data_IF_213542305642
#
_entry.id   IF_213542305642
#
_cell.length_a   1.000
_cell.length_b   1.000
_cell.length_c   1.000
_cell.angle_alpha   90.00
_cell.angle_beta   90.00
_cell.angle_gamma   90.00
#
_symmetry.space_group_name_H-M   'P 1'
#
loop_
_entity.id
_entity.type
_entity.pdbx_description
1 polymer ?
#
# COMPACT_ATOMS: atom_id res chain seq x y z
N UNK A 1 -6.88 30.77 6.83
CA UNK A 1 -5.79 29.90 6.40
C UNK A 1 -6.54 28.24 5.73
N UNK A 2 -6.16 28.15 4.36
CA UNK A 2 -6.63 26.92 4.39
C UNK A 2 -5.89 25.98 4.82
N UNK A 3 -6.29 24.79 5.73
CA UNK A 3 -5.30 24.03 6.51
C UNK A 3 -5.00 23.51 5.15
N UNK A 4 -3.95 22.92 4.62
CA UNK A 4 -3.50 22.14 3.66
C UNK A 4 -4.20 20.54 3.73
N UNK A 5 -4.56 20.28 2.75
CA UNK A 5 -5.86 18.88 3.11
C UNK A 5 -4.68 17.93 4.01
N UNK A 6 -4.85 17.22 4.83
CA UNK A 6 -4.42 16.56 6.02
C UNK A 6 -4.16 15.39 5.23
N UNK A 7 -3.19 15.20 4.76
CA UNK A 7 -2.88 13.92 3.68
C UNK A 7 -1.98 13.18 5.27
N UNK A 8 -2.71 11.59 4.88
CA UNK A 8 -2.12 10.98 5.49
C UNK A 8 -1.14 10.08 4.89
N UNK A 9 0.07 9.67 4.94
CA UNK A 9 0.96 8.86 4.54
C UNK A 9 1.46 7.91 5.48
N UNK A 10 1.45 6.80 4.97
CA UNK A 10 1.31 5.22 5.60
C UNK A 10 2.79 4.06 5.13
N UNK A 11 3.39 3.42 5.56
CA UNK A 11 4.34 2.53 4.89
C UNK A 11 3.79 0.98 5.41
N UNK A 12 4.08 0.19 4.33
CA UNK A 12 3.44 -1.54 5.24
C UNK A 12 4.82 -2.33 4.28
N UNK A 13 4.68 -3.24 4.97
CA UNK A 13 5.58 -4.61 4.13
C UNK A 13 4.50 -5.15 4.47
N UNK A 14 4.41 -5.85 2.91
CA UNK A 14 3.46 -7.09 2.45
C UNK A 14 4.68 -8.48 2.06
N UNK A 15 4.40 -9.75 2.82
CA UNK A 15 4.89 -10.57 2.59
C UNK A 15 4.43 -11.36 1.86
N UNK A 16 5.03 -12.01 1.15
CA UNK A 16 4.65 -13.08 0.11
C UNK A 16 5.61 -14.26 -0.31
N UNK A 17 5.31 -15.11 -0.69
CA UNK A 17 6.33 -16.62 -1.78
C UNK A 17 7.36 -15.18 -2.94
N UNK A 18 7.81 -16.10 -2.65
CA UNK A 18 8.94 -15.03 -4.32
C UNK A 18 8.16 -15.56 -5.05
N UNK A 19 7.31 -16.75 -5.54
CA UNK A 19 6.58 -17.43 -6.52
C UNK A 19 5.71 -16.39 -7.11
N UNK A 20 5.15 -15.56 -6.26
CA UNK A 20 3.80 -14.60 -6.65
C UNK A 20 4.44 -13.50 -6.14
N UNK A 21 5.23 -13.01 -5.54
CA UNK A 21 5.79 -11.48 -5.60
C UNK A 21 5.33 -10.79 -6.56
N UNK A 22 5.21 -11.40 -8.09
CA UNK A 22 5.39 -10.31 -9.13
C UNK A 22 3.65 -9.74 -9.28
N UNK A 23 2.89 -11.64 -9.25
CA UNK A 23 1.39 -11.32 -9.01
C UNK A 23 0.73 -10.14 -7.96
N UNK A 24 1.60 -10.14 -6.65
CA UNK A 24 0.96 -9.42 -5.95
C UNK A 24 1.59 -7.84 -6.46
N UNK A 25 2.77 -7.56 -6.71
CA UNK A 25 2.72 -6.76 -7.08
C UNK A 25 1.91 -5.46 -8.22
N UNK A 26 1.75 -6.68 -9.28
CA UNK A 26 0.83 -5.90 -10.02
C UNK A 26 -0.46 -5.70 -9.40
N UNK A 27 -1.01 -6.75 -8.45
CA UNK A 27 -2.23 -6.34 -7.69
C UNK A 27 -2.12 -4.68 -6.94
N UNK A 28 -1.15 -4.63 -6.73
CA UNK A 28 -0.97 -3.44 -5.73
C UNK A 28 -0.98 -2.37 -6.50
N UNK A 29 -0.34 -2.39 -7.47
CA UNK A 29 0.13 -1.11 -8.04
C UNK A 29 -1.27 -0.51 -8.86
N UNK A 30 -1.97 -1.76 -8.98
CA UNK A 30 -3.95 -1.52 -9.12
C UNK A 30 -4.32 -0.61 -8.09
N UNK A 31 -4.09 -0.43 -7.12
CA UNK A 31 -4.61 0.11 -5.45
C UNK A 31 -4.52 1.54 -5.86
N UNK A 32 -5.59 2.30 -6.08
CA UNK A 32 -5.12 3.87 -6.21
C UNK A 32 -4.59 4.09 -4.35
N UNK A 33 -3.85 5.08 -5.03
CA UNK A 33 -2.96 5.80 -3.86
C UNK A 33 -2.02 4.79 -3.06
N UNK A 34 -1.76 3.76 -3.42
CA UNK A 34 -0.45 2.77 -3.30
C UNK A 34 0.41 2.98 -4.30
N UNK A 35 1.52 2.81 -3.65
CA UNK A 35 2.59 3.20 -4.68
C UNK A 35 3.61 1.49 -4.23
N UNK A 36 4.05 0.77 -4.86
CA UNK A 36 5.16 0.01 -4.48
C UNK A 36 6.36 0.68 -4.52
N UNK A 37 6.83 0.59 -3.41
CA UNK A 37 8.77 1.48 -3.24
C UNK A 37 9.49 0.69 -3.31
N UNK A 38 9.32 -0.68 -2.88
CA UNK A 38 10.39 -1.74 -3.41
C UNK A 38 9.62 -3.55 -3.22
N UNK A 39 10.56 -3.94 -4.06
CA UNK A 39 10.42 -5.78 -3.64
C UNK A 39 11.67 -6.42 -3.74
N UNK A 40 11.42 -7.18 -2.70
CA UNK A 40 12.80 -8.13 -2.71
C UNK A 40 12.66 -9.55 -2.17
N UNK A 41 12.82 -10.91 -2.91
CA UNK A 41 12.65 -11.77 -2.35
C UNK A 41 11.61 -12.34 -1.90
N UNK A 42 10.49 -11.60 -2.42
CA UNK A 42 8.74 -11.81 -1.43
C UNK A 42 8.70 -11.05 -0.59
N UNK A 43 9.45 -9.94 -0.29
CA UNK A 43 9.26 -8.94 0.72
C UNK A 43 8.42 -7.69 -0.45
N UNK A 44 7.58 -6.94 0.25
CA UNK A 44 7.11 -5.52 -0.99
C UNK A 44 6.80 -4.47 0.05
N UNK A 45 7.82 -3.33 -0.12
CA UNK A 45 7.70 -2.34 0.22
C UNK A 45 6.41 -1.46 0.01
N UNK A 46 5.32 -1.05 0.61
CA UNK A 46 4.70 0.36 0.10
C UNK A 46 4.25 1.25 0.95
N UNK A 47 3.78 2.65 -0.04
CA UNK A 47 3.57 3.54 0.47
C UNK A 47 1.64 3.98 0.32
N UNK A 48 1.18 4.11 1.09
CA UNK A 48 -0.06 4.15 1.16
C UNK A 48 -0.49 6.28 1.43
N UNK A 49 -1.23 6.36 0.41
CA UNK A 49 -2.07 8.09 0.93
C UNK A 49 -3.24 8.01 0.83
N UNK A 50 -3.76 8.64 1.94
CA UNK A 50 -5.33 8.98 2.01
C UNK A 50 -5.36 10.10 2.86
N UNK A 51 -6.87 10.61 2.58
CA UNK A 51 -7.63 11.70 3.49
C UNK A 51 -7.65 11.86 4.73
N UNK A 52 -7.92 10.22 4.86
CA UNK A 52 -7.69 10.27 6.96
C UNK A 52 -7.29 8.81 6.88
N UNK A 53 -7.00 8.39 8.27
CA UNK A 53 -6.81 6.93 9.03
C UNK A 53 -7.84 6.48 8.71
N UNK A 54 -9.23 6.64 8.71
CA UNK A 54 -9.92 5.40 8.44
C UNK A 54 -9.84 5.03 6.92
N UNK A 55 -9.60 5.72 5.59
CA UNK A 55 -9.11 5.19 4.33
C UNK A 55 -7.85 4.77 4.11
N UNK A 56 -6.92 5.20 5.40
CA UNK A 56 -5.52 4.15 5.23
C UNK A 56 -5.81 2.27 5.89
N UNK A 57 -6.62 3.17 6.59
CA UNK A 57 -7.33 0.99 7.51
C UNK A 57 -7.85 0.53 6.83
N UNK A 58 -8.91 1.07 5.77
CA UNK A 58 -9.88 0.75 5.21
C UNK A 58 -8.55 -0.22 3.53
N UNK A 59 -7.50 0.27 3.36
CA UNK A 59 -6.79 0.53 2.11
C UNK A 59 -5.43 -0.96 2.75
N UNK A 60 -5.49 -0.85 4.16
CA UNK A 60 -4.50 -1.80 4.07
C UNK A 60 -5.48 -3.29 4.80
N UNK A 61 -6.83 -3.18 5.27
CA UNK A 61 -8.13 -4.05 4.89
C UNK A 61 -7.67 -5.16 3.86
N UNK A 62 -7.82 -4.02 2.44
CA UNK A 62 -8.55 -4.83 1.03
C UNK A 62 -7.00 -5.11 1.09
N UNK A 63 -5.56 -4.87 1.12
CA UNK A 63 -4.28 -5.50 0.83
C UNK A 63 -4.32 -6.59 1.75
N UNK A 64 -4.59 -6.78 2.82
CA UNK A 64 -4.59 -8.16 3.87
C UNK A 64 -5.14 -9.87 3.38
N UNK A 65 -6.41 -8.96 2.14
CA UNK A 65 -7.26 -9.89 1.85
C UNK A 65 -7.08 -10.57 0.26
N UNK A 66 -5.52 -9.89 -0.44
CA UNK A 66 -5.03 -10.40 -1.13
C UNK A 66 -4.13 -12.27 -1.41
#
# INVERSE_FOLDING_TARGET
MRNPERYHVSSAVVLTSPAAANGVIATLSEIPNVEVHAADRGKIIIVIEGRSSGEMGATLAAISGL
#
